data_IF_339937198383
#
_entry.id   IF_339937198383
#
_cell.length_a   1.000
_cell.length_b   1.000
_cell.length_c   1.000
_cell.angle_alpha   90.00
_cell.angle_beta   90.00
_cell.angle_gamma   90.00
#
_symmetry.space_group_name_H-M   'P 1'
#
loop_
_entity.id
_entity.type
_entity.pdbx_description
1 polymer ?
#
# COMPACT_ATOMS: atom_id res chain seq x y z
N UNK A 1 -7.70 -1.68 7.31
CA UNK A 1 -6.34 -0.99 7.92
C UNK A 1 -5.91 0.55 6.62
N UNK A 2 -5.27 0.70 6.97
CA UNK A 2 -4.68 1.69 6.20
C UNK A 2 -3.39 1.60 5.12
N UNK A 3 -3.45 -0.30 5.47
CA UNK A 3 -2.73 -0.71 4.64
C UNK A 3 -3.22 -1.13 3.53
N UNK A 4 -4.48 -1.65 3.47
CA UNK A 4 -5.68 -2.30 2.55
C UNK A 4 -5.50 -1.12 1.40
N UNK A 5 -5.77 0.42 1.91
CA UNK A 5 -5.87 1.87 1.16
C UNK A 5 -4.80 1.56 0.35
N UNK A 6 -3.60 1.46 0.91
CA UNK A 6 -2.13 2.12 0.33
C UNK A 6 -1.72 0.54 -0.69
N UNK A 7 -2.29 -0.36 -0.54
CA UNK A 7 -2.10 -1.64 -1.50
C UNK A 7 -2.55 -1.44 -2.20
N UNK A 8 -4.09 -0.83 -2.36
CA UNK A 8 -5.04 -1.04 -3.45
C UNK A 8 -4.54 0.92 -4.22
N UNK A 9 -4.41 1.29 -3.75
CA UNK A 9 -3.72 2.73 -4.19
C UNK A 9 -2.06 2.25 -4.98
N UNK A 10 -1.28 1.33 -4.71
CA UNK A 10 0.00 0.63 -5.48
C UNK A 10 -0.32 -0.08 -6.61
N UNK A 11 -1.78 -0.68 -6.48
CA UNK A 11 -2.04 -1.83 -7.55
C UNK A 11 -2.18 -0.87 -8.71
N UNK A 12 -3.26 0.29 -8.39
CA UNK A 12 -3.94 1.05 -9.35
C UNK A 12 -2.68 2.02 -9.97
N UNK A 13 -1.69 2.20 -9.64
CA UNK A 13 -1.14 3.06 -10.25
C UNK A 13 0.26 1.83 -10.49
N UNK A 14 0.02 0.97 -10.48
CA UNK A 14 0.49 -0.07 -11.56
C UNK A 14 0.02 0.00 -12.92
N UNK A 15 -1.74 -0.48 -12.68
CA UNK A 15 -2.56 -0.45 -13.79
C UNK A 15 -2.29 0.48 -15.05
N UNK A 16 -1.90 1.57 -13.96
CA UNK A 16 -1.98 3.10 -14.77
C UNK A 16 -0.44 3.28 -15.31
N UNK A 17 0.40 2.55 -15.06
CA UNK A 17 1.91 2.03 -15.92
C UNK A 17 1.70 1.18 -16.98
N UNK A 18 1.02 -0.11 -16.41
CA UNK A 18 0.78 -1.17 -17.56
C UNK A 18 0.25 -0.66 -18.36
N UNK A 19 -1.33 -0.29 -18.03
CA UNK A 19 -1.90 -0.10 -19.84
C UNK A 19 -2.00 1.75 -20.23
N UNK A 20 -0.99 2.56 -19.61
CA UNK A 20 -0.86 3.60 -20.33
C UNK A 20 -1.81 4.58 -20.57
N UNK A 21 -2.54 4.37 -19.30
CA UNK A 21 -4.15 5.41 -18.99
C UNK A 21 -3.98 6.44 -18.04
N UNK A 22 -4.94 7.20 -17.89
CA UNK A 22 -4.43 8.49 -17.08
C UNK A 22 -5.22 7.76 -15.39
N UNK A 23 -4.68 8.56 -14.72
CA UNK A 23 -4.86 8.64 -13.34
C UNK A 23 -6.20 7.59 -12.86
N UNK A 24 -6.16 6.51 -12.09
CA UNK A 24 -7.09 6.13 -11.74
C UNK A 24 -7.66 6.92 -10.50
N UNK A 25 -8.95 7.73 -10.22
CA UNK A 25 -9.69 8.96 -9.04
C UNK A 25 -9.87 7.97 -8.12
N UNK A 26 -10.37 6.54 -8.59
CA UNK A 26 -11.11 6.03 -6.99
C UNK A 26 -11.32 4.53 -7.58
N UNK A 27 -10.76 3.50 -6.47
CA UNK A 27 -11.39 2.41 -6.63
C UNK A 27 -11.98 1.82 -5.04
N UNK A 28 -12.11 0.33 -5.07
CA UNK A 28 -12.99 -0.02 -3.92
C UNK A 28 -12.65 -0.86 -3.09
N UNK A 29 -12.19 -1.26 -2.04
CA UNK A 29 -11.97 -2.18 -1.10
C UNK A 29 -13.44 -3.30 -0.88
N UNK A 30 -13.48 -4.26 -0.96
CA UNK A 30 -14.65 -5.02 -0.80
C UNK A 30 -14.35 -6.31 0.24
N UNK A 31 -15.02 -6.04 1.66
CA UNK A 31 -14.67 -7.15 2.71
C UNK A 31 -15.89 -7.73 2.65
N UNK A 32 -15.45 -9.32 2.10
CA UNK A 32 -16.14 -10.02 1.67
C UNK A 32 -17.20 -10.76 3.34
N UNK A 33 -16.80 -11.03 4.86
CA UNK A 33 -17.85 -10.60 5.71
C UNK A 33 -19.19 -9.85 5.72
N UNK A 34 -18.67 -9.25 5.56
CA UNK A 34 -19.59 -7.92 5.11
C UNK A 34 -20.39 -7.04 4.17
N UNK A 35 -20.03 -8.01 2.84
CA UNK A 35 -20.30 -8.05 1.66
C UNK A 35 -20.31 -6.68 1.23
N UNK A 36 -19.94 -5.73 1.62
CA UNK A 36 -19.66 -4.27 1.76
C UNK A 36 -18.25 -3.78 0.73
N UNK A 37 -18.70 -2.72 -0.11
CA UNK A 37 -18.15 -2.04 -0.67
C UNK A 37 -17.62 -0.72 -0.17
N UNK A 38 -16.70 -0.23 -0.23
CA UNK A 38 -15.60 0.72 0.77
C UNK A 38 -15.41 1.87 -0.53
N UNK A 39 -15.66 2.83 -0.74
CA UNK A 39 -14.98 3.99 -1.74
C UNK A 39 -13.54 4.29 -1.15
N UNK A 40 -12.55 4.31 -2.13
CA UNK A 40 -11.31 4.83 -1.78
C UNK A 40 -11.22 5.67 -2.48
N UNK A 41 -11.17 6.94 -2.23
CA UNK A 41 -10.19 8.20 -3.20
C UNK A 41 -9.00 7.72 -3.38
N UNK A 42 -8.34 7.75 -4.58
CA UNK A 42 -6.85 7.66 -4.94
C UNK A 42 -6.36 9.04 -5.11
N UNK A 43 -6.38 9.79 -4.09
CA UNK A 43 -5.86 11.52 -4.08
C UNK A 43 -4.24 11.28 -4.55
N UNK A 44 -3.75 12.67 -4.39
CA UNK A 44 -2.17 12.71 -4.18
C UNK A 44 -1.51 12.45 -2.51
N UNK A 45 -2.38 12.50 -1.74
CA UNK A 45 -1.69 11.88 -0.51
C UNK A 45 -1.45 10.81 -0.42
N UNK A 46 -2.69 9.62 -0.99
CA UNK A 46 -2.31 8.27 -0.41
C UNK A 46 -1.03 8.03 -1.32
N UNK A 47 -1.02 8.62 -2.89
CA UNK A 47 -0.25 8.16 -3.79
C UNK A 47 1.33 8.61 -2.98
N UNK A 48 1.68 9.73 -2.66
CA UNK A 48 2.41 10.29 -2.31
C UNK A 48 2.74 9.43 -1.07
N UNK A 49 2.17 8.72 -0.17
CA UNK A 49 2.34 7.82 0.64
C UNK A 49 3.36 6.34 0.09
N UNK A 50 2.35 6.06 -0.78
CA UNK A 50 2.76 4.57 -0.91
C UNK A 50 4.42 5.06 -2.32
N UNK A 51 4.46 6.43 -2.88
CA UNK A 51 5.75 6.65 -3.49
C UNK A 51 7.14 6.80 -2.47
N UNK A 52 6.40 6.99 -1.19
CA UNK A 52 7.67 7.23 0.10
C UNK A 52 7.71 6.00 0.43
N UNK A 53 6.78 5.08 0.92
CA UNK A 53 7.36 3.39 1.03
C UNK A 53 8.37 2.78 0.30
N UNK A 54 7.78 2.90 -1.04
CA UNK A 54 8.15 2.21 -2.31
C UNK A 54 9.96 2.61 -2.28
N UNK A 55 10.21 3.88 -2.31
CA UNK A 55 11.11 4.76 -2.28
C UNK A 55 12.01 3.97 -0.79
N UNK A 56 11.79 4.48 0.16
CA UNK A 56 12.36 3.50 1.38
C UNK A 56 12.68 1.89 1.49
N UNK A 57 11.31 1.27 0.91
CA UNK A 57 11.44 -0.18 0.85
C UNK A 57 12.82 -0.82 -0.05
N UNK A 58 12.82 -0.12 -1.23
CA UNK A 58 14.45 0.07 -2.32
C UNK A 58 15.24 0.39 -1.49
N UNK A 59 15.27 1.43 -0.90
CA UNK A 59 16.60 1.76 -0.29
C UNK A 59 17.11 0.98 0.64
N UNK A 60 16.19 0.32 1.68
CA UNK A 60 16.70 -0.85 2.42
C UNK A 60 17.19 -1.94 1.85
N UNK A 61 16.17 -2.51 1.10
CA UNK A 61 16.81 -3.23 0.02
C UNK A 61 17.80 -3.72 -0.80
N UNK A 62 18.43 -2.83 -1.45
CA UNK A 62 19.86 -1.72 -2.33
C UNK A 62 20.66 -2.21 -1.29
N UNK A 63 20.87 -1.61 0.37
CA UNK A 63 21.91 -1.52 1.40
C UNK A 63 21.86 -3.18 1.87
N UNK A 64 20.88 -4.28 1.58
CA UNK A 64 21.11 -5.26 2.26
C UNK A 64 20.51 -5.43 4.07
N UNK A 65 20.07 -3.85 4.17
CA UNK A 65 19.73 -3.44 5.90
C UNK A 65 18.59 -3.71 6.53
N UNK A 66 18.57 -4.97 7.12
CA UNK A 66 17.21 -5.08 8.13
C UNK A 66 17.20 -4.06 9.23
N UNK A 67 16.36 -3.10 9.47
CA UNK A 67 16.13 -2.10 10.74
C UNK A 67 15.72 -3.16 11.95
N UNK A 68 16.16 -2.73 12.88
CA UNK A 68 16.19 -2.72 13.83
C UNK A 68 15.01 -2.18 15.01
N UNK A 69 14.05 -3.09 14.98
CA UNK A 69 12.39 -2.59 15.29
C UNK A 69 12.54 -2.50 17.05
N UNK A 70 11.29 -2.12 17.70
CA UNK A 70 11.37 -2.27 19.12
C UNK A 70 10.28 -3.58 18.80
N UNK A 71 10.50 -4.49 19.31
CA UNK A 71 9.15 -5.73 19.86
C UNK A 71 7.80 -4.84 20.34
N UNK A 72 6.62 -5.25 19.73
CA UNK A 72 5.31 -4.75 20.40
C UNK A 72 4.64 -5.92 20.56
N UNK A 73 3.29 -6.07 20.85
CA UNK A 73 2.20 -6.97 20.69
C UNK A 73 2.31 -7.79 19.23
N UNK A 74 2.17 -7.03 18.58
CA UNK A 74 2.10 -7.45 17.17
C UNK A 74 3.00 -8.47 16.46
N UNK A 75 4.48 -8.40 17.02
CA UNK A 75 5.01 -9.07 16.76
C UNK A 75 5.07 -11.13 16.98
N UNK A 76 3.94 -10.91 17.78
CA UNK A 76 3.84 -12.81 18.23
C UNK A 76 2.71 -13.04 16.87
N UNK A 77 1.84 -12.25 16.14
CA UNK A 77 1.63 -12.45 14.99
C UNK A 77 2.06 -12.27 13.54
N UNK A 78 3.55 -11.66 13.73
CA UNK A 78 4.12 -11.57 12.29
C UNK A 78 4.69 -13.00 11.56
N UNK A 79 4.79 -13.27 10.94
CA UNK A 79 5.30 -14.27 10.11
C UNK A 79 6.94 -14.08 9.40
N UNK A 80 7.25 -13.15 10.28
CA UNK A 80 8.93 -12.96 9.64
C UNK A 80 10.12 -13.63 10.83
#
# INVERSE_FOLDING_TARGET
SDADRLQLCCQAMCLEEMLLCPPIPKAYLYYGETARRSAVPLDEELRSNVRGMLAEMHGLYRRKYTPRVKPTKSCNACSL
#
